data_IF_035591702642
#
_entry.id   IF_035591702642
#
_cell.length_a   1.000
_cell.length_b   1.000
_cell.length_c   1.000
_cell.angle_alpha   90.00
_cell.angle_beta   90.00
_cell.angle_gamma   90.00
#
_symmetry.space_group_name_H-M   'P 1'
#
loop_
_entity.id
_entity.type
_entity.pdbx_description
1 polymer ?
#
# COMPACT_ATOMS: atom_id res chain seq x y z
N UNK A 1 -9.96 -57.22 -22.07
CA UNK A 1 -9.36 -56.60 -21.21
C UNK A 1 -9.94 -55.36 -20.26
N UNK A 2 -10.84 -55.94 -19.25
CA UNK A 2 -11.35 -55.08 -17.91
C UNK A 2 -10.79 -54.24 -17.05
N UNK A 3 -10.05 -52.96 -17.40
CA UNK A 3 -9.47 -52.62 -16.29
C UNK A 3 -10.80 -52.37 -15.28
N UNK A 4 -11.24 -52.94 -14.13
CA UNK A 4 -11.32 -52.25 -12.66
C UNK A 4 -10.86 -51.14 -12.04
N UNK A 5 -10.86 -49.96 -12.26
CA UNK A 5 -10.67 -48.60 -11.93
C UNK A 5 -11.50 -48.69 -10.44
N UNK A 6 -10.52 -49.11 -9.57
CA UNK A 6 -10.88 -48.56 -8.26
C UNK A 6 -11.98 -47.44 -7.94
N UNK A 7 -13.00 -47.42 -7.59
CA UNK A 7 -14.07 -46.34 -7.93
C UNK A 7 -13.51 -45.43 -6.28
N UNK A 8 -12.08 -44.56 -5.95
CA UNK A 8 -11.44 -43.75 -5.06
C UNK A 8 -12.81 -42.90 -4.84
N UNK A 9 -13.78 -43.00 -4.21
CA UNK A 9 -14.53 -41.69 -3.56
C UNK A 9 -13.58 -40.27 -3.08
N UNK A 10 -13.93 -39.15 -3.87
CA UNK A 10 -13.10 -38.13 -3.70
C UNK A 10 -12.99 -37.55 -2.24
N UNK A 11 -12.15 -36.87 -1.73
CA UNK A 11 -11.46 -36.45 -0.45
C UNK A 11 -12.67 -35.79 -0.40
N UNK A 12 -13.98 -35.25 0.46
CA UNK A 12 -14.60 -33.73 0.43
C UNK A 12 -13.93 -33.34 1.67
N UNK A 13 -14.03 -31.60 1.72
CA UNK A 13 -14.07 -30.91 3.15
C UNK A 13 -14.72 -29.86 2.71
N UNK A 14 -15.21 -28.85 3.84
CA UNK A 14 -15.38 -27.95 3.69
C UNK A 14 -14.77 -26.61 4.28
N UNK A 15 -15.14 -25.35 4.04
CA UNK A 15 -14.49 -23.95 4.13
C UNK A 15 -15.61 -23.64 4.80
N UNK A 16 -15.98 -23.26 6.15
CA UNK A 16 -17.06 -22.30 6.55
C UNK A 16 -16.95 -20.60 6.51
N UNK A 17 -17.75 -19.88 6.05
CA UNK A 17 -17.30 -17.85 5.57
C UNK A 17 -18.37 -17.61 6.25
N UNK A 18 -17.89 -15.99 6.79
CA UNK A 18 -19.14 -15.07 7.19
C UNK A 18 -20.13 -15.23 6.78
N UNK A 19 -21.39 -15.81 8.14
CA UNK A 19 -22.69 -15.18 8.02
C UNK A 19 -23.04 -17.46 7.88
N UNK A 20 -22.44 -17.69 7.88
CA UNK A 20 -22.64 -19.46 7.92
C UNK A 20 -22.62 -20.28 6.39
N UNK A 21 -22.00 -18.70 5.21
CA UNK A 21 -21.59 -19.31 4.40
C UNK A 21 -20.85 -21.06 4.38
N UNK A 22 -20.75 -22.07 3.27
CA UNK A 22 -20.13 -23.08 2.92
C UNK A 22 -19.20 -22.77 1.70
N UNK A 23 -18.29 -23.13 1.52
CA UNK A 23 -17.25 -23.61 0.40
C UNK A 23 -17.35 -25.15 0.44
N UNK A 24 -17.46 -26.00 -0.64
CA UNK A 24 -16.80 -27.06 -0.93
C UNK A 24 -15.64 -27.70 -1.36
N UNK A 25 -14.66 -28.23 -1.21
CA UNK A 25 -13.22 -28.50 -1.44
C UNK A 25 -13.07 -29.79 -1.87
N UNK A 26 -13.19 -29.97 -2.92
CA UNK A 26 -12.76 -31.50 -3.99
C UNK A 26 -11.58 -31.54 -4.38
N UNK A 27 -10.78 -32.01 -4.59
CA UNK A 27 -9.50 -32.56 -5.13
C UNK A 27 -8.73 -31.01 -5.38
N UNK A 28 -8.70 -30.02 -4.58
CA UNK A 28 -8.01 -28.77 -4.34
C UNK A 28 -9.24 -27.71 -5.23
N UNK A 29 -9.69 -27.93 -5.65
CA UNK A 29 -11.39 -27.28 -6.52
C UNK A 29 -12.17 -27.17 -5.13
N UNK A 30 -12.43 -25.52 -5.22
CA UNK A 30 -13.43 -24.77 -4.74
C UNK A 30 -14.70 -24.63 -4.92
N UNK A 31 -16.08 -24.80 -4.91
CA UNK A 31 -16.95 -24.43 -5.27
C UNK A 31 -18.14 -23.67 -4.07
N UNK A 32 -18.72 -23.36 -4.59
CA UNK A 32 -20.06 -22.32 -4.13
C UNK A 32 -21.15 -23.23 -4.27
N UNK A 33 -21.96 -23.24 -2.87
CA UNK A 33 -23.79 -23.95 -2.91
C UNK A 33 -24.46 -23.05 -4.11
N UNK A 34 -24.57 -23.45 -4.95
CA UNK A 34 -25.71 -22.95 -5.91
C UNK A 34 -26.84 -23.04 -5.07
N UNK A 35 -27.51 -24.11 -5.27
CA UNK A 35 -29.09 -24.66 -4.87
C UNK A 35 -28.88 -25.86 -4.07
N UNK A 36 -30.12 -25.91 -3.08
CA UNK A 36 -30.18 -27.26 -2.05
C UNK A 36 -31.43 -27.89 -2.14
N UNK A 37 -31.54 -28.95 -2.46
CA UNK A 37 -33.68 -29.31 -2.30
C UNK A 37 -32.90 -30.25 -0.75
N UNK A 38 -33.90 -31.26 -0.71
CA UNK A 38 -34.33 -32.13 0.45
C UNK A 38 -33.69 -33.26 0.33
N UNK A 39 -33.39 -33.48 -1.13
CA UNK A 39 -32.19 -34.49 -1.07
C UNK A 39 -30.75 -34.60 -1.61
N UNK A 40 -30.72 -33.38 -2.29
CA UNK A 40 -29.12 -32.89 -3.02
C UNK A 40 -28.92 -31.79 -2.63
N UNK A 41 -27.90 -31.44 -2.92
CA UNK A 41 -26.76 -29.97 -2.43
C UNK A 41 -26.18 -30.27 -3.84
N UNK A 42 -26.11 -29.08 -4.74
CA UNK A 42 -25.44 -28.24 -5.99
C UNK A 42 -24.42 -27.33 -5.84
N UNK A 43 -23.62 -28.17 -6.14
CA UNK A 43 -22.58 -27.01 -6.40
C UNK A 43 -22.04 -26.55 -7.33
N UNK A 44 -21.52 -25.41 -7.64
CA UNK A 44 -20.38 -25.18 -8.76
C UNK A 44 -19.03 -24.61 -8.54
N UNK A 45 -18.26 -24.32 -9.34
CA UNK A 45 -17.12 -23.92 -8.79
C UNK A 45 -17.26 -22.70 -8.66
N UNK A 46 -16.57 -22.34 -8.01
CA UNK A 46 -16.19 -21.05 -8.01
C UNK A 46 -15.74 -19.72 -8.53
N UNK A 47 -14.70 -20.18 -9.87
CA UNK A 47 -14.30 -19.97 -11.06
C UNK A 47 -16.03 -20.38 -11.85
N UNK A 48 -16.94 -19.30 -12.18
CA UNK A 48 -17.70 -18.92 -12.75
C UNK A 48 -17.51 -19.18 -14.63
N UNK A 49 -16.52 -19.19 -14.61
CA UNK A 49 -16.33 -19.14 -16.53
C UNK A 49 -17.06 -20.97 -17.48
N UNK A 50 -16.93 -21.83 -16.52
CA UNK A 50 -16.60 -23.27 -16.45
C UNK A 50 -18.28 -24.07 -16.09
N UNK A 51 -18.55 -23.68 -15.71
CA UNK A 51 -20.26 -24.23 -14.87
C UNK A 51 -19.75 -25.82 -14.18
N UNK A 52 -18.70 -26.02 -14.27
CA UNK A 52 -17.88 -27.76 -13.44
C UNK A 52 -19.03 -26.97 -12.37
N UNK A 53 -19.54 -28.56 -11.51
CA UNK A 53 -20.70 -28.84 -10.56
C UNK A 53 -20.25 -29.75 -9.80
N UNK A 54 -20.93 -30.31 -8.84
CA UNK A 54 -20.92 -31.17 -7.88
C UNK A 54 -22.22 -31.28 -7.24
N UNK A 55 -22.42 -32.11 -7.06
CA UNK A 55 -23.68 -32.74 -6.45
C UNK A 55 -23.43 -33.51 -5.08
N UNK A 56 -24.13 -33.04 -3.78
CA UNK A 56 -23.84 -33.98 -2.40
C UNK A 56 -25.29 -34.70 -2.22
N UNK A 57 -25.49 -35.68 -1.17
CA UNK A 57 -26.30 -36.09 -0.26
C UNK A 57 -26.95 -35.06 0.12
N UNK A 58 -27.83 -35.12 1.18
CA UNK A 58 -28.39 -34.51 2.11
C UNK A 58 -27.83 -34.78 3.09
N UNK A 59 -26.62 -35.88 2.90
CA UNK A 59 -25.90 -36.35 4.49
C UNK A 59 -24.39 -35.51 4.27
N UNK A 60 -24.44 -34.88 2.89
CA UNK A 60 -22.99 -34.21 2.56
C UNK A 60 -21.89 -35.15 1.82
N UNK A 61 -22.30 -36.07 1.60
CA UNK A 61 -21.57 -37.35 0.95
C UNK A 61 -21.62 -37.02 -0.56
N UNK A 62 -20.26 -37.03 -1.24
CA UNK A 62 -20.28 -37.23 -2.76
C UNK A 62 -21.03 -38.07 -3.25
N UNK A 63 -21.85 -37.59 -4.43
CA UNK A 63 -22.51 -38.56 -5.41
C UNK A 63 -22.25 -38.29 -6.79
N UNK A 64 -22.13 -37.17 -7.36
CA UNK A 64 -21.38 -37.48 -8.62
C UNK A 64 -21.29 -36.02 -8.97
N UNK A 65 -19.71 -35.76 -10.00
CA UNK A 65 -19.74 -34.47 -10.96
C UNK A 65 -21.00 -34.08 -11.74
N UNK A 66 -21.27 -32.68 -12.23
CA UNK A 66 -21.85 -32.33 -13.50
C UNK A 66 -21.10 -33.00 -14.40
N UNK A 67 -21.45 -33.04 -15.36
CA UNK A 67 -20.67 -33.78 -17.02
C UNK A 67 -20.12 -32.74 -17.70
N UNK A 68 -19.75 -31.45 -16.97
CA UNK A 68 -18.76 -30.05 -17.25
C UNK A 68 -17.54 -30.58 -16.48
N UNK A 69 -16.22 -30.82 -16.88
CA UNK A 69 -15.21 -31.07 -16.31
C UNK A 69 -14.70 -29.11 -15.65
N UNK A 70 -13.85 -29.30 -15.13
CA UNK A 70 -12.94 -28.32 -15.04
C UNK A 70 -11.70 -28.39 -15.92
N UNK A 71 -11.73 -26.98 -16.96
CA UNK A 71 -10.94 -25.76 -17.55
C UNK A 71 -9.65 -25.62 -17.36
N UNK A 72 -9.64 -25.71 -15.96
CA UNK A 72 -8.57 -25.12 -15.37
C UNK A 72 -7.78 -25.99 -13.95
N UNK A 73 -6.29 -25.90 -13.61
CA UNK A 73 -6.06 -26.76 -12.84
C UNK A 73 -6.29 -26.13 -11.56
N UNK A 74 -6.19 -26.70 -10.03
CA UNK A 74 -6.38 -26.35 -8.99
C UNK A 74 -5.21 -25.27 -8.64
N UNK A 75 -6.04 -23.89 -8.11
CA UNK A 75 -5.03 -23.14 -7.40
C UNK A 75 -4.65 -23.50 -6.38
N UNK A 76 -3.74 -24.41 -5.49
CA UNK A 76 -3.39 -24.44 -4.30
C UNK A 76 -3.15 -23.36 -3.39
N UNK A 77 -2.83 -22.40 -3.90
CA UNK A 77 -2.63 -21.12 -2.70
C UNK A 77 -3.39 -20.37 -2.70
N UNK A 78 -4.63 -20.33 -3.53
CA UNK A 78 -6.16 -19.45 -3.20
C UNK A 78 -7.07 -20.27 -1.88
N UNK A 79 -6.49 -21.68 -2.03
CA UNK A 79 -7.13 -22.53 -0.73
C UNK A 79 -6.51 -22.32 0.34
N UNK A 80 -5.43 -22.28 0.22
CA UNK A 80 -4.41 -21.79 1.72
C UNK A 80 -5.00 -20.59 1.98
N UNK A 81 -5.11 -19.26 1.54
CA UNK A 81 -5.58 -18.13 1.48
C UNK A 81 -7.03 -18.47 2.02
N UNK A 82 -7.81 -18.69 1.57
CA UNK A 82 -9.20 -19.16 2.29
C UNK A 82 -8.91 -19.84 3.51
N UNK A 83 -8.38 -20.96 3.65
CA UNK A 83 -8.11 -21.92 4.82
C UNK A 83 -7.48 -20.85 5.84
N UNK A 84 -6.31 -19.63 5.55
CA UNK A 84 -5.95 -18.79 6.52
C UNK A 84 -7.40 -17.69 6.82
N UNK A 85 -7.85 -17.34 5.94
CA UNK A 85 -8.34 -16.37 6.23
C UNK A 85 -10.03 -16.98 6.89
N UNK A 86 -10.50 -18.19 6.83
CA UNK A 86 -11.03 -19.17 8.17
C UNK A 86 -10.96 -19.20 9.53
N UNK A 87 -9.34 -19.22 9.61
CA UNK A 87 -8.84 -19.13 10.82
C UNK A 87 -8.68 -18.05 11.55
N UNK A 88 -8.51 -16.72 10.82
CA UNK A 88 -8.43 -15.44 11.36
C UNK A 88 -10.07 -15.03 11.43
N UNK A 89 -10.46 -15.94 11.15
CA UNK A 89 -12.35 -15.34 11.96
C UNK A 89 -12.46 -15.97 12.96
N UNK A 90 -12.24 -17.10 12.69
CA UNK A 90 -12.74 -18.11 13.98
C UNK A 90 -11.49 -17.99 15.14
N UNK A 91 -10.82 -17.25 14.79
CA UNK A 91 -9.97 -16.65 15.85
C UNK A 91 -10.24 -15.26 16.40
N UNK A 92 -10.59 -14.24 15.50
CA UNK A 92 -11.08 -13.17 15.95
C UNK A 92 -12.54 -13.10 16.97
N UNK A 93 -13.23 -14.47 16.53
CA UNK A 93 -14.45 -14.52 17.59
C UNK A 93 -14.41 -15.29 18.58
N UNK A 94 -13.27 -15.83 19.01
CA UNK A 94 -12.64 -16.43 20.53
C UNK A 94 -11.60 -15.81 21.21
N UNK A 95 -10.86 -14.78 20.59
CA UNK A 95 -10.09 -14.05 21.07
C UNK A 95 -10.29 -12.69 21.15
N UNK A 96 -10.08 -12.51 22.35
CA UNK A 96 -9.99 -11.01 22.58
C UNK A 96 -8.81 -10.10 21.99
N UNK A 97 -8.19 -10.29 21.27
CA UNK A 97 -6.79 -9.71 20.53
C UNK A 97 -7.43 -9.03 19.53
N UNK A 98 -6.37 -8.00 19.34
CA UNK A 98 -6.61 -7.35 18.23
C UNK A 98 -6.77 -7.68 16.80
N UNK A 99 -7.56 -7.98 15.88
CA UNK A 99 -7.46 -8.74 14.40
C UNK A 99 -6.07 -8.42 13.62
N UNK A 100 -5.41 -7.03 14.14
CA UNK A 100 -3.76 -7.08 13.08
C UNK A 100 -3.24 -8.27 13.96
N UNK A 101 -3.04 -7.98 15.24
CA UNK A 101 -2.30 -9.17 15.86
C UNK A 101 -2.13 -10.77 15.31
N UNK A 102 -3.53 -11.27 15.23
CA UNK A 102 -4.21 -12.60 14.71
C UNK A 102 -3.99 -12.54 13.62
N UNK A 103 -4.07 -11.75 12.74
CA UNK A 103 -3.57 -11.61 11.42
C UNK A 103 -1.70 -11.62 11.30
N UNK A 104 -1.54 -10.95 11.89
CA UNK A 104 0.19 -11.21 12.14
C UNK A 104 0.46 -12.46 12.04
N UNK A 105 0.18 -12.94 13.50
CA UNK A 105 0.72 -14.83 13.99
C UNK A 105 0.22 -15.42 13.21
N UNK A 106 -1.00 -15.70 12.45
CA UNK A 106 -1.55 -16.28 11.11
C UNK A 106 -0.08 -16.18 9.82
N UNK A 107 0.07 -15.18 9.33
CA UNK A 107 0.71 -15.08 8.14
C UNK A 107 2.41 -15.96 8.67
N UNK A 108 2.70 -15.99 10.23
CA UNK A 108 3.45 -16.02 10.29
C UNK A 108 3.79 -17.60 10.44
N UNK A 109 2.81 -18.17 11.13
CA UNK A 109 2.65 -19.69 10.72
C UNK A 109 1.99 -20.45 9.78
N UNK A 110 1.69 -19.93 8.52
CA UNK A 110 1.66 -20.28 7.31
C UNK A 110 2.92 -20.68 6.38
N UNK A 111 3.75 -20.01 7.03
CA UNK A 111 4.84 -19.93 6.16
C UNK A 111 4.90 -19.41 4.82
N UNK A 112 3.87 -18.55 4.18
CA UNK A 112 3.99 -17.87 2.74
C UNK A 112 4.48 -16.60 2.77
N UNK A 113 5.54 -16.48 3.92
CA UNK A 113 6.29 -15.34 4.25
C UNK A 113 7.34 -15.24 3.59
N UNK A 114 7.84 -16.00 3.38
CA UNK A 114 10.00 -15.75 2.60
C UNK A 114 9.87 -15.77 0.97
N UNK A 115 9.33 -17.11 0.12
CA UNK A 115 9.48 -17.19 -1.00
C UNK A 115 8.61 -16.43 -1.89
N UNK A 116 6.91 -16.35 -1.63
CA UNK A 116 6.07 -15.31 -2.09
C UNK A 116 6.13 -13.77 -1.98
N UNK A 117 6.64 -13.66 -0.66
CA UNK A 117 6.98 -12.25 0.02
C UNK A 117 8.18 -11.93 -0.78
N UNK A 118 9.12 -12.41 -0.94
CA UNK A 118 10.56 -12.14 -1.68
C UNK A 118 9.99 -11.80 -3.46
N UNK A 119 8.99 -12.58 -3.85
CA UNK A 119 8.66 -12.40 -5.79
C UNK A 119 8.15 -11.51 -5.71
N UNK A 120 6.90 -11.07 -4.75
CA UNK A 120 5.91 -10.46 -4.73
C UNK A 120 5.96 -8.97 -4.41
N UNK A 121 7.76 -8.84 -3.25
CA UNK A 121 7.61 -7.51 -3.33
C UNK A 121 9.00 -6.85 -3.89
N UNK A 122 9.56 -7.88 -4.63
CA UNK A 122 10.65 -7.90 -5.35
C UNK A 122 9.95 -7.68 -7.13
N UNK A 123 8.07 -7.81 -7.38
CA UNK A 123 7.67 -7.81 -8.33
C UNK A 123 6.72 -6.25 -8.39
N UNK A 124 6.74 -5.66 -7.14
CA UNK A 124 6.95 -4.26 -7.18
C UNK A 124 8.34 -3.59 -6.73
N UNK A 125 9.18 -3.28 -8.31
CA UNK A 125 10.24 -2.93 -8.42
C UNK A 125 10.18 -1.11 -7.18
N UNK A 126 10.79 -1.45 -6.17
CA UNK A 126 11.15 -0.34 -5.39
C UNK A 126 12.18 -0.06 -6.06
N UNK A 127 12.70 1.24 -6.51
CA UNK A 127 13.50 1.71 -7.09
C UNK A 127 14.09 2.83 -6.06
N UNK A 128 15.63 2.67 -5.47
CA UNK A 128 16.45 3.40 -4.93
C UNK A 128 17.05 4.58 -5.78
N UNK A 129 16.64 5.81 -6.15
CA UNK A 129 17.22 6.38 -7.45
C UNK A 129 17.78 7.68 -6.21
N UNK A 130 19.48 7.70 -6.59
CA UNK A 130 20.23 9.10 -6.33
C UNK A 130 20.48 9.34 -7.98
N UNK A 131 19.81 10.61 -7.79
CA UNK A 131 19.79 11.46 -9.19
C UNK A 131 20.00 12.53 -9.34
N UNK A 132 20.10 13.79 -10.71
CA UNK A 132 19.97 15.22 -10.15
C UNK A 132 19.03 15.92 -10.80
N UNK A 133 17.93 16.52 -10.40
CA UNK A 133 17.29 17.11 -11.35
C UNK A 133 17.88 18.56 -11.73
N UNK A 134 17.27 18.74 -12.91
CA UNK A 134 17.71 20.21 -13.43
C UNK A 134 18.08 21.22 -12.08
N UNK A 135 19.67 21.65 -12.59
CA UNK A 135 20.69 22.48 -11.49
C UNK A 135 21.34 21.48 -10.51
N UNK A 136 21.84 20.22 -10.61
CA UNK A 136 22.61 19.74 -9.23
C UNK A 136 22.20 19.21 -8.15
N UNK A 137 21.16 18.99 -8.03
CA UNK A 137 20.56 18.73 -6.30
C UNK A 137 20.48 17.68 -6.31
N UNK A 138 21.49 16.33 -5.57
CA UNK A 138 21.57 15.26 -5.13
C UNK A 138 19.38 15.17 -4.55
N UNK A 139 19.09 14.50 -5.66
CA UNK A 139 18.11 13.25 -4.79
C UNK A 139 17.89 12.33 -4.71
N UNK A 140 17.06 12.37 -2.88
CA UNK A 140 17.28 10.78 -2.30
C UNK A 140 15.97 10.77 -2.23
N UNK A 141 15.67 9.88 -3.34
CA UNK A 141 14.07 9.50 -3.51
C UNK A 141 14.15 7.54 -3.34
N UNK A 142 12.95 7.13 -2.87
CA UNK A 142 12.31 5.81 -2.94
C UNK A 142 10.87 6.00 -3.74
N UNK A 143 11.43 5.52 -5.26
CA UNK A 143 10.73 5.21 -6.21
C UNK A 143 9.45 3.95 -5.75
N UNK A 144 8.39 3.99 -5.93
CA UNK A 144 7.26 2.51 -5.80
C UNK A 144 5.98 2.89 -7.27
N UNK A 145 5.68 1.86 -7.74
CA UNK A 145 5.00 1.62 -8.94
C UNK A 145 3.82 1.06 -8.23
N UNK A 146 2.90 2.36 -7.75
CA UNK A 146 1.30 2.24 -7.06
C UNK A 146 0.07 1.83 -8.49
N UNK A 147 -0.53 1.84 -8.30
CA UNK A 147 -1.92 1.11 -9.16
C UNK A 147 -2.39 2.21 -10.15
N UNK A 148 -2.55 1.87 -11.39
CA UNK A 148 -2.89 2.87 -12.62
C UNK A 148 -1.77 3.47 -13.61
N UNK A 149 -0.27 2.92 -13.29
CA UNK A 149 0.86 3.10 -13.59
C UNK A 149 1.15 4.48 -13.10
N UNK A 150 0.78 5.06 -11.91
CA UNK A 150 1.31 5.78 -11.22
C UNK A 150 2.78 5.55 -10.27
N UNK A 151 3.58 5.97 -10.54
CA UNK A 151 4.64 6.00 -9.90
C UNK A 151 4.39 7.06 -8.23
N UNK A 152 5.10 6.50 -7.17
CA UNK A 152 4.73 6.95 -5.93
C UNK A 152 6.26 7.67 -5.88
N UNK A 153 6.82 8.48 -5.19
CA UNK A 153 7.93 9.01 -4.86
C UNK A 153 7.84 9.69 -4.03
N UNK A 154 8.84 9.14 -2.91
CA UNK A 154 9.21 9.21 -1.51
C UNK A 154 10.61 9.94 -1.49
N UNK A 155 10.48 11.44 -0.73
CA UNK A 155 12.02 11.88 -0.43
C UNK A 155 12.67 11.02 0.96
N UNK A 156 13.67 11.07 1.07
CA UNK A 156 14.14 10.56 2.19
C UNK A 156 14.38 11.89 3.54
N UNK A 157 14.08 12.99 2.66
CA UNK A 157 14.72 13.95 3.56
C UNK A 157 14.21 15.39 2.67
N UNK A 158 13.45 16.15 3.66
CA UNK A 158 13.37 17.62 3.44
C UNK A 158 13.96 18.52 2.54
N UNK A 159 14.97 17.83 2.02
CA UNK A 159 15.68 19.16 0.49
C UNK A 159 15.29 18.53 -0.43
N UNK A 160 15.33 16.76 0.06
CA UNK A 160 14.82 16.58 -1.87
C UNK A 160 13.55 16.52 -1.55
N UNK A 161 12.49 16.70 -0.51
CA UNK A 161 10.97 17.77 -0.51
C UNK A 161 10.87 18.67 -1.53
N UNK A 162 11.53 19.53 -0.55
CA UNK A 162 11.56 20.91 -1.86
C UNK A 162 11.81 20.52 -3.19
N UNK A 163 12.89 20.51 -3.41
CA UNK A 163 13.26 19.86 -4.81
C UNK A 163 12.22 19.61 -5.97
N UNK A 164 11.39 18.03 -5.07
CA UNK A 164 10.11 17.66 -5.54
C UNK A 164 9.40 18.69 -5.81
N UNK A 165 8.83 19.32 -4.73
CA UNK A 165 7.83 20.38 -4.97
C UNK A 165 7.85 21.97 -6.19
N UNK A 166 9.03 22.11 -6.59
CA UNK A 166 9.59 22.83 -7.69
C UNK A 166 9.00 22.85 -9.25
N UNK A 167 7.79 22.64 -9.86
CA UNK A 167 7.40 22.59 -10.75
C UNK A 167 8.09 22.50 -11.88
N UNK A 168 9.34 23.68 -11.77
CA UNK A 168 9.69 24.02 -13.04
C UNK A 168 11.41 22.91 -12.88
N UNK A 169 11.89 22.09 -12.03
CA UNK A 169 12.78 21.17 -11.70
C UNK A 169 12.45 19.96 -12.42
N UNK A 170 11.08 19.68 -12.95
CA UNK A 170 10.84 18.23 -13.49
C UNK A 170 10.78 18.79 -14.77
N UNK A 171 11.93 17.47 -15.72
CA UNK A 171 11.57 17.55 -17.01
C UNK A 171 10.58 17.30 -17.42
N UNK A 172 10.10 17.84 -19.11
CA UNK A 172 8.79 17.61 -19.50
C UNK A 172 8.62 16.49 -19.81
N UNK A 173 9.83 15.37 -20.06
CA UNK A 173 9.22 14.30 -20.25
C UNK A 173 10.60 13.28 -19.56
N UNK A 174 9.99 12.05 -18.90
CA UNK A 174 11.21 11.35 -18.70
C UNK A 174 11.04 9.63 -19.44
N UNK A 175 12.43 9.54 -20.28
CA UNK A 175 12.35 8.74 -21.43
C UNK A 175 11.40 8.33 -22.65
N UNK A 176 11.24 9.70 -23.25
CA UNK A 176 10.11 9.94 -24.08
C UNK A 176 8.96 9.80 -23.90
N UNK A 177 8.44 9.64 -22.84
CA UNK A 177 6.83 9.68 -21.96
C UNK A 177 6.89 11.17 -21.69
N UNK A 178 5.35 11.68 -21.69
CA UNK A 178 4.70 12.35 -20.85
C UNK A 178 4.42 11.96 -19.79
N UNK A 179 4.38 12.86 -18.78
CA UNK A 179 3.80 12.61 -17.31
C UNK A 179 3.25 13.48 -16.48
N UNK A 180 2.37 13.20 -15.45
CA UNK A 180 1.93 14.14 -14.95
C UNK A 180 2.01 14.09 -13.20
N UNK A 181 2.21 15.23 -13.03
CA UNK A 181 2.86 14.93 -11.43
C UNK A 181 1.59 15.22 -10.33
N UNK A 182 1.81 14.26 -9.60
CA UNK A 182 0.31 14.72 -8.74
C UNK A 182 1.03 15.65 -7.01
N UNK A 183 0.75 16.33 -6.59
CA UNK A 183 1.35 17.38 -5.45
C UNK A 183 0.44 16.25 -4.20
N UNK A 184 1.63 16.13 -3.56
CA UNK A 184 0.34 15.77 -1.97
C UNK A 184 -0.52 16.71 -1.38
N UNK A 185 -1.80 16.53 -1.41
CA UNK A 185 -2.99 16.90 -0.49
C UNK A 185 -2.65 17.58 0.89
N UNK A 186 -1.78 17.25 1.69
CA UNK A 186 -0.79 17.54 2.54
C UNK A 186 0.06 17.51 2.71
N UNK A 187 1.13 18.82 3.18
CA UNK A 187 2.31 19.16 3.12
C UNK A 187 2.42 18.43 5.04
N UNK A 188 3.75 18.17 5.40
CA UNK A 188 4.47 18.18 6.43
C UNK A 188 4.24 19.71 7.22
N UNK A 189 3.69 19.83 8.63
CA UNK A 189 3.54 20.47 9.17
C UNK A 189 4.89 21.87 9.21
N UNK A 190 5.89 21.17 8.83
CA UNK A 190 7.24 22.41 8.43
C UNK A 190 6.83 22.74 7.49
N UNK A 191 6.31 22.87 6.59
CA UNK A 191 5.42 23.64 5.47
C UNK A 191 4.32 24.69 5.37
N UNK A 192 3.85 24.78 6.69
CA UNK A 192 2.71 25.47 6.72
C UNK A 192 2.95 26.16 8.47
N UNK A 193 2.64 27.70 7.72
CA UNK A 193 1.68 28.59 8.93
C UNK A 193 0.95 29.20 9.22
N UNK A 194 -0.29 29.10 10.51
CA UNK A 194 -1.50 29.45 10.31
C UNK A 194 -1.63 31.36 10.34
N UNK A 195 -2.44 31.55 9.57
CA UNK A 195 -2.31 33.27 9.44
C UNK A 195 -3.74 33.55 10.50
N UNK A 196 -3.37 34.52 11.56
CA UNK A 196 -4.45 34.78 12.10
C UNK A 196 -5.46 36.00 11.67
N UNK A 197 -6.30 36.24 12.43
CA UNK A 197 -7.58 37.58 12.27
C UNK A 197 -7.40 37.46 10.54
N UNK A 198 -7.85 36.83 9.95
CA UNK A 198 -7.71 36.75 8.29
C UNK A 198 -9.38 36.95 8.15
N UNK A 199 -9.89 37.84 7.62
CA UNK A 199 -11.00 38.45 7.56
C UNK A 199 -12.24 37.37 6.98
N UNK A 200 -13.61 37.34 7.38
CA UNK A 200 -13.85 36.98 6.89
C UNK A 200 -14.65 36.44 5.46
N UNK A 201 -14.71 38.03 5.11
CA UNK A 201 -15.06 39.08 3.84
C UNK A 201 -13.91 39.10 2.73
N UNK A 202 -12.79 38.14 3.36
CA UNK A 202 -11.83 38.04 1.89
C UNK A 202 -12.51 36.66 1.47
N UNK A 203 -12.21 37.08 0.24
CA UNK A 203 -12.30 35.46 -1.28
C UNK A 203 -10.93 35.35 -1.10
N UNK A 204 -10.78 33.66 -0.74
CA UNK A 204 -9.65 33.08 -0.50
C UNK A 204 -8.51 32.95 -2.19
N UNK A 205 -9.65 32.64 -3.08
CA UNK A 205 -8.80 32.26 -3.90
C UNK A 205 -7.91 33.87 -4.93
N UNK A 206 -9.06 34.70 -4.31
CA UNK A 206 -8.47 36.65 -5.15
C UNK A 206 -6.84 36.82 -3.74
N UNK A 207 -7.14 36.16 -2.75
CA UNK A 207 -6.28 36.62 -1.38
C UNK A 207 -4.86 35.75 -1.85
N UNK A 208 -5.78 34.15 -2.47
CA UNK A 208 -4.57 33.65 -2.82
C UNK A 208 -3.68 33.64 -3.96
N UNK A 209 -4.16 34.45 -4.75
CA UNK A 209 -3.66 35.05 -6.15
C UNK A 209 -2.73 36.24 -5.86
N UNK A 210 -2.83 37.30 -4.91
CA UNK A 210 -2.57 38.48 -4.38
C UNK A 210 -1.19 37.82 -3.74
N UNK A 211 -1.60 37.23 -2.79
CA UNK A 211 -0.14 36.23 -1.86
C UNK A 211 0.99 35.56 -2.61
N UNK A 212 0.15 34.79 -4.23
CA UNK A 212 1.34 34.21 -4.77
C UNK A 212 2.16 35.19 -5.23
N UNK A 213 1.65 36.28 -5.86
CA UNK A 213 2.15 37.27 -6.55
C UNK A 213 4.01 37.73 -5.65
N UNK A 214 3.19 38.19 -4.06
CA UNK A 214 4.16 38.55 -3.19
C UNK A 214 5.38 37.37 -2.61
N UNK A 215 4.70 36.50 -2.92
CA UNK A 215 5.18 35.06 -1.57
C UNK A 215 5.21 34.53 -2.79
N UNK A 216 6.18 34.32 -4.10
CA UNK A 216 6.33 33.19 -4.95
C UNK A 216 6.20 31.49 -4.39
N UNK A 217 6.49 31.51 -3.25
CA UNK A 217 6.94 29.93 -2.66
C UNK A 217 5.30 29.53 -1.99
N UNK A 218 4.83 30.20 -2.11
CA UNK A 218 2.99 29.72 -1.21
C UNK A 218 2.35 29.00 -2.64
N UNK A 219 2.03 27.73 -2.02
CA UNK A 219 1.59 27.08 -2.72
C UNK A 219 -0.10 27.31 -2.67
N UNK A 220 -0.80 27.38 -1.58
CA UNK A 220 -2.22 27.42 -1.09
C UNK A 220 -2.49 27.78 0.40
N UNK A 221 -4.03 28.32 0.17
CA UNK A 221 -4.10 28.61 1.29
C UNK A 221 -5.12 27.79 1.40
N UNK A 222 -5.57 27.65 2.90
CA UNK A 222 -6.97 27.15 3.23
C UNK A 222 -7.73 27.58 4.21
N UNK A 223 -8.70 27.97 4.72
CA UNK A 223 -9.44 28.83 5.68
C UNK A 223 -10.25 27.60 6.85
N UNK A 224 -9.45 27.71 7.83
CA UNK A 224 -9.68 26.99 9.08
C UNK A 224 -11.18 26.36 9.29
N UNK A 225 -11.76 25.65 9.49
CA UNK A 225 -13.32 25.87 10.02
C UNK A 225 -13.52 25.22 11.20
N UNK A 226 -14.59 25.63 11.48
CA UNK A 226 -15.05 24.66 13.51
C UNK A 226 -15.71 23.35 13.09
N UNK A 227 -15.88 22.97 14.50
CA UNK A 227 -16.64 21.14 14.52
C UNK A 227 -17.94 21.79 13.51
N UNK A 228 -18.67 22.78 13.70
CA UNK A 228 -20.02 23.12 12.87
C UNK A 228 -19.94 23.64 11.51
N UNK A 229 -18.39 23.15 10.35
CA UNK A 229 -18.35 23.91 9.29
C UNK A 229 -18.72 25.12 9.10
N UNK A 230 -18.43 25.93 10.24
CA UNK A 230 -18.41 27.25 10.61
C UNK A 230 -16.80 28.06 10.14
N UNK A 231 -16.50 28.94 9.02
CA UNK A 231 -15.83 29.98 8.66
C UNK A 231 -14.99 30.20 9.72
N UNK A 232 -13.22 29.87 10.31
CA UNK A 232 -12.84 30.80 11.07
C UNK A 232 -12.31 31.70 10.14
N UNK A 233 -11.59 32.75 11.04
CA UNK A 233 -11.02 34.12 11.08
C UNK A 233 -9.56 33.37 10.76
N UNK A 234 -9.49 32.79 10.11
CA UNK A 234 -7.76 31.74 10.76
C UNK A 234 -7.59 30.99 9.54
N UNK A 235 -6.39 30.90 8.55
CA UNK A 235 -6.24 30.51 6.99
C UNK A 235 -4.68 29.79 7.67
N UNK A 236 -5.07 28.42 7.12
CA UNK A 236 -3.13 27.40 6.45
C UNK A 236 -2.73 27.87 5.61
N UNK A 237 -1.51 28.37 5.16
CA UNK A 237 -0.69 28.91 4.45
C UNK A 237 0.28 28.01 4.28
N UNK A 238 0.46 26.99 3.30
CA UNK A 238 1.16 25.99 2.34
C UNK A 238 2.50 26.50 1.52
N UNK A 239 3.14 26.24 1.94
CA UNK A 239 4.09 26.79 0.91
C UNK A 239 5.29 25.65 0.60
N UNK A 240 6.30 25.26 -0.55
CA UNK A 240 6.95 24.45 -0.87
C UNK A 240 8.17 24.62 -0.21
N UNK A 241 8.61 25.64 0.37
CA UNK A 241 9.67 25.73 1.01
C UNK A 241 9.66 25.69 2.58
N UNK A 242 10.69 24.84 3.26
CA UNK A 242 10.57 24.98 4.67
C UNK A 242 11.06 26.08 4.92
N UNK A 243 12.04 26.77 4.24
CA UNK A 243 13.17 28.00 4.99
C UNK A 243 12.10 29.56 4.57
N UNK A 244 11.37 29.70 3.24
CA UNK A 244 10.33 30.70 3.49
C UNK A 244 9.59 30.88 4.74
N UNK A 245 8.78 29.85 5.46
CA UNK A 245 7.91 29.56 6.71
C UNK A 245 8.96 29.98 7.44
N UNK A 246 10.49 29.77 8.03
CA UNK A 246 11.02 29.61 8.67
C UNK A 246 11.45 31.35 8.86
N UNK A 247 11.79 31.71 7.53
CA UNK A 247 11.94 33.57 7.97
C UNK A 247 10.31 34.43 8.01
N UNK A 248 9.44 33.98 6.99
CA UNK A 248 8.18 34.56 7.62
C UNK A 248 8.10 34.49 9.33
N UNK A 249 8.05 32.81 9.89
CA UNK A 249 8.01 32.61 11.44
C UNK A 249 9.36 33.80 12.13
N UNK A 250 10.51 34.01 11.90
CA UNK A 250 10.76 34.93 12.25
C UNK A 250 10.42 36.42 12.28
N UNK A 251 9.75 36.70 11.16
CA UNK A 251 9.27 38.13 11.36
C UNK A 251 7.77 38.15 11.85
N UNK A 252 7.60 37.08 12.35
CA UNK A 252 6.44 36.86 13.53
C UNK A 252 4.91 37.69 12.22
N UNK A 253 5.06 38.45 11.30
CA UNK A 253 3.71 38.99 10.62
C UNK A 253 4.02 38.20 9.08
N UNK A 254 2.68 38.55 8.30
CA UNK A 254 2.97 38.51 6.54
C UNK A 254 1.85 39.67 6.19
N UNK A 255 2.01 40.38 5.64
CA UNK A 255 1.45 41.60 4.94
C UNK A 255 0.58 41.06 3.62
N UNK A 256 -0.83 41.30 3.94
CA UNK A 256 -1.82 40.99 3.15
C UNK A 256 -2.97 42.23 2.77
N UNK A 257 -3.14 42.50 1.58
CA UNK A 257 -3.83 44.18 1.33
C UNK A 257 -3.16 45.12 1.89
N UNK A 258 -2.28 45.39 1.78
CA UNK A 258 -1.54 46.31 2.87
C UNK A 258 -1.75 46.07 4.13
N UNK A 259 -2.38 45.37 4.96
CA UNK A 259 -2.45 45.03 5.99
C UNK A 259 -1.19 43.65 6.74
N UNK A 260 -0.64 44.24 8.08
CA UNK A 260 0.15 43.14 8.37
C UNK A 260 -0.76 42.21 9.72
N UNK A 261 -0.81 40.80 9.47
CA UNK A 261 -1.39 39.93 10.14
C UNK A 261 -0.71 39.38 10.83
N UNK A 262 -0.93 38.60 12.13
CA UNK A 262 0.08 38.13 13.09
C UNK A 262 -0.02 36.51 12.38
N UNK A 263 1.55 35.82 12.20
CA UNK A 263 1.22 34.29 11.39
C UNK A 263 2.02 33.43 13.45
N UNK A 264 1.70 32.30 13.17
CA UNK A 264 2.11 31.35 14.28
C UNK A 264 2.78 30.00 13.29
N UNK A 265 3.24 29.27 13.63
CA UNK A 265 3.75 28.05 13.51
C UNK A 265 2.11 26.94 13.27
N UNK A 266 2.06 26.30 12.03
CA UNK A 266 1.34 25.36 12.16
C UNK A 266 1.91 24.14 12.73
N UNK A 267 0.46 23.72 13.81
CA UNK A 267 0.62 22.21 14.94
C UNK A 267 -0.27 21.13 14.09
N UNK A 268 0.42 20.26 13.43
CA UNK A 268 -0.37 18.79 13.34
C UNK A 268 -1.32 18.61 13.70
N UNK A 269 -2.74 18.69 13.59
CA UNK A 269 -4.25 18.33 14.00
C UNK A 269 -4.18 16.75 14.83
N UNK A 270 -3.33 16.41 14.72
CA UNK A 270 -3.04 15.22 15.51
C UNK A 270 -3.54 15.25 17.19
N UNK A 271 -4.40 14.52 17.73
CA UNK A 271 -5.24 14.35 18.89
C UNK A 271 -4.06 13.37 19.69
N UNK A 272 -3.72 14.06 20.50
CA UNK A 272 -2.76 13.41 21.42
C UNK A 272 -3.88 13.18 22.78
N UNK A 273 -4.11 11.76 22.95
CA UNK A 273 -5.26 11.37 23.76
C UNK A 273 -4.40 11.98 25.22
N UNK A 274 -5.47 13.07 26.11
CA UNK A 274 -4.64 13.32 27.41
C UNK A 274 -6.08 13.51 28.18
N UNK A 275 -5.77 12.72 29.48
CA UNK A 275 -5.89 12.64 30.43
C UNK A 275 -7.01 13.56 31.28
N UNK A 276 -8.16 13.93 31.37
CA UNK A 276 -9.16 15.53 32.04
C UNK A 276 -9.02 15.57 33.48
N UNK A 277 -8.26 14.48 34.01
CA UNK A 277 -7.98 14.24 35.30
C UNK A 277 -6.40 14.87 35.84
N UNK A 278 -5.71 14.67 35.20
CA UNK A 278 -3.97 14.94 35.71
C UNK A 278 -2.89 15.59 34.70
N UNK A 279 -4.17 15.67 33.06
CA UNK A 279 -3.56 16.12 31.64
C UNK A 279 -1.88 15.72 31.37
N UNK A 280 -1.55 14.33 31.85
CA UNK A 280 -0.53 13.42 31.04
C UNK A 280 -1.38 12.43 29.91
N UNK A 281 -0.10 12.43 28.63
CA UNK A 281 -0.66 11.90 27.85
C UNK A 281 -0.86 10.35 28.30
N UNK A 282 -1.21 9.51 27.08
CA UNK A 282 -1.17 8.06 27.05
C UNK A 282 -1.97 7.15 27.75
N UNK A 283 -3.26 7.21 27.99
CA UNK A 283 -4.33 6.63 28.82
C UNK A 283 -5.71 7.31 28.52
N UNK A 284 -6.53 6.45 28.83
CA UNK A 284 -8.43 7.53 29.18
C UNK A 284 -8.54 7.99 30.43
N UNK A 285 -8.98 8.94 30.32
CA UNK A 285 -9.84 9.75 31.69
C UNK A 285 -10.27 8.25 32.28
N UNK A 286 -11.71 7.53 32.20
CA UNK A 286 -11.87 6.61 32.62
C UNK A 286 -11.12 5.92 32.98
N UNK A 287 -9.76 5.53 32.93
CA UNK A 287 -8.77 4.52 33.41
C UNK A 287 -7.72 4.89 34.47
N UNK A 288 -8.17 6.15 34.46
CA UNK A 288 -7.34 7.11 35.31
C UNK A 288 -7.85 7.14 36.82
N UNK A 289 -6.95 6.48 37.65
CA UNK A 289 -7.20 6.50 39.08
C UNK A 289 -6.44 7.54 39.82
N UNK A 290 -5.17 8.52 39.14
CA UNK A 290 -4.56 9.45 39.83
C UNK A 290 -5.68 10.83 40.05
N UNK A 291 -5.75 11.60 40.86
CA UNK A 291 -6.19 12.85 41.78
C UNK A 291 -6.03 13.72 40.61
N UNK A 292 -7.37 14.55 40.68
CA UNK A 292 -7.72 16.01 39.57
C UNK A 292 -6.92 16.98 40.32
N UNK A 293 -6.05 17.59 39.34
CA UNK A 293 -5.44 18.30 39.01
C UNK A 293 -5.95 19.60 38.49
N UNK A 294 -5.20 20.67 38.77
CA UNK A 294 -5.72 22.26 38.36
C UNK A 294 -5.01 22.14 37.01
N UNK A 295 -5.73 22.73 35.94
CA UNK A 295 -5.34 23.15 34.48
C UNK A 295 -4.24 23.99 34.28
N UNK A 296 -4.22 24.89 35.70
CA UNK A 296 -3.42 25.81 35.33
C UNK A 296 -1.98 25.82 35.90
N UNK A 297 -2.20 25.26 37.50
CA UNK A 297 -0.58 25.11 37.65
C UNK A 297 -0.17 23.60 38.03
N UNK A 298 -1.39 22.90 37.63
CA UNK A 298 -0.53 21.26 37.55
C UNK A 298 -0.46 20.48 39.05
N UNK A 299 -1.36 20.83 39.99
CA UNK A 299 -1.13 20.71 41.64
C UNK A 299 -2.79 20.16 41.74
N UNK A 300 -2.81 19.68 42.86
CA UNK A 300 -4.09 19.14 43.72
C UNK A 300 -4.56 20.36 44.30
N UNK A 301 -5.75 20.43 43.83
CA UNK A 301 -6.56 21.68 45.40
C UNK A 301 -7.92 21.92 44.52
N UNK A 302 -8.93 22.22 45.67
CA UNK A 302 -10.05 22.85 45.24
C UNK A 302 -10.12 23.77 43.77
N UNK A 303 -10.50 23.33 42.95
CA UNK A 303 -10.84 24.01 41.78
C UNK A 303 -11.83 25.16 41.56
N UNK A 304 -13.06 25.20 42.54
CA UNK A 304 -14.28 26.09 42.72
C UNK A 304 -13.77 27.56 43.05
N UNK A 305 -12.79 28.05 43.42
CA UNK A 305 -12.67 28.72 43.95
C UNK A 305 -11.41 29.60 43.43
N UNK A 306 -11.06 29.46 42.40
CA UNK A 306 -10.36 29.62 41.12
C UNK A 306 -8.57 28.90 41.82
N UNK A 307 -7.61 29.75 40.43
CA UNK A 307 -6.28 29.02 41.23
C UNK A 307 -5.66 30.16 41.59
N UNK A 308 -4.67 30.47 42.40
CA UNK A 308 -3.69 31.47 42.91
C UNK A 308 -2.34 31.00 42.20
N UNK A 309 -1.90 29.65 42.49
CA UNK A 309 -0.62 29.17 41.78
C UNK A 309 -0.70 29.47 40.50
N UNK A 310 1.22 29.81 40.25
CA UNK A 310 1.67 29.85 39.51
C UNK A 310 1.37 29.08 37.92
N UNK A 311 1.45 29.66 37.08
CA UNK A 311 0.77 28.92 36.20
C UNK A 311 2.21 27.72 35.18
N UNK A 312 1.69 26.40 35.80
CA UNK A 312 2.87 25.60 35.19
C UNK A 312 2.76 24.44 34.56
N UNK A 313 3.15 23.66 33.80
CA UNK A 313 2.69 22.62 32.53
C UNK A 313 2.95 20.84 33.22
N UNK A 314 2.26 20.50 33.70
CA UNK A 314 2.41 19.10 34.29
C UNK A 314 2.88 18.22 33.41
N UNK A 315 3.35 18.41 32.09
CA UNK A 315 4.23 17.62 30.83
C UNK A 315 5.66 18.50 31.19
N UNK A 316 5.28 19.50 30.88
CA UNK A 316 7.23 20.18 30.41
C UNK A 316 7.66 20.71 31.82
N UNK A 317 6.81 21.04 32.75
CA UNK A 317 7.36 21.67 33.91
C UNK A 317 7.24 22.91 33.96
N UNK A 318 7.11 23.86 32.48
CA UNK A 318 7.29 25.09 32.17
C UNK A 318 6.08 26.39 32.71
N UNK A 319 6.25 27.63 32.06
CA UNK A 319 5.19 28.66 32.31
C UNK A 319 4.60 28.55 31.28
N UNK A 320 3.36 27.20 31.46
CA UNK A 320 2.23 27.67 30.55
C UNK A 320 1.16 26.40 30.75
N UNK A 321 -0.14 26.43 30.34
CA UNK A 321 -1.16 25.30 31.00
C UNK A 321 -0.61 23.87 30.38
N UNK A 322 -1.56 23.07 30.93
CA UNK A 322 -1.59 21.67 30.39
C UNK A 322 -1.92 21.17 29.26
N UNK A 323 -2.17 22.34 28.36
CA UNK A 323 -3.18 21.87 27.12
C UNK A 323 -2.68 22.98 26.08
N UNK A 324 -1.37 23.61 26.37
CA UNK A 324 -0.77 24.67 25.92
C UNK A 324 -0.06 23.93 24.01
N UNK A 325 -0.48 24.37 22.95
CA UNK A 325 -0.01 23.34 22.04
C UNK A 325 1.26 23.30 21.95
N UNK A 326 2.23 24.83 21.70
CA UNK A 326 3.60 24.67 21.78
C UNK A 326 4.43 24.12 22.59
N UNK A 327 3.48 23.63 23.77
CA UNK A 327 4.35 22.53 24.49
C UNK A 327 5.54 21.84 24.26
N UNK A 328 6.50 21.72 24.48
CA UNK A 328 7.98 20.88 23.54
C UNK A 328 7.72 19.38 23.91
N UNK A 329 6.86 18.87 24.96
CA UNK A 329 6.40 17.37 25.82
C UNK A 329 5.35 17.27 24.05
N UNK A 330 4.42 18.16 24.39
CA UNK A 330 3.19 17.87 22.98
C UNK A 330 3.40 17.67 21.83
N UNK A 331 4.72 18.32 21.49
CA UNK A 331 5.73 18.72 20.20
C UNK A 331 5.73 17.28 19.98
N UNK A 332 6.86 16.99 20.29
CA UNK A 332 7.68 15.41 20.44
C UNK A 332 6.79 14.25 20.56
N UNK A 333 5.54 14.65 21.46
CA UNK A 333 4.49 13.27 21.17
C UNK A 333 4.20 13.51 19.97
N UNK A 334 3.25 14.57 19.33
CA UNK A 334 2.74 14.52 18.10
C UNK A 334 3.45 14.15 16.63
N UNK A 335 4.90 14.63 17.13
CA UNK A 335 5.78 13.98 15.75
C UNK A 335 5.86 12.19 15.97
N UNK A 336 6.16 11.92 16.91
CA UNK A 336 5.93 10.18 17.29
C UNK A 336 4.97 9.82 16.91
N UNK A 337 3.52 10.53 17.12
CA UNK A 337 2.36 9.22 16.74
C UNK A 337 2.27 9.72 14.92
N UNK A 338 3.06 11.20 14.57
CA UNK A 338 2.93 11.44 13.14
C UNK A 338 3.76 9.99 12.24
N UNK A 339 4.67 10.07 13.06
CA UNK A 339 6.01 8.77 12.84
C UNK A 339 5.29 7.31 12.59
N UNK A 340 4.07 7.16 13.31
CA UNK A 340 3.81 5.85 13.90
C UNK A 340 2.85 6.01 13.04
N UNK A 341 1.96 6.94 12.82
CA UNK A 341 0.74 6.88 11.56
C UNK A 341 1.42 6.78 10.20
N UNK A 342 2.62 7.45 10.14
CA UNK A 342 3.34 7.13 8.53
C UNK A 342 3.79 5.69 8.43
N UNK A 343 4.28 4.97 9.54
CA UNK A 343 4.62 3.87 9.70
C UNK A 343 3.81 2.44 9.50
N UNK A 344 2.92 2.71 10.11
CA UNK A 344 1.57 2.26 9.93
C UNK A 344 0.47 2.22 8.99
N UNK A 345 0.54 3.94 7.81
CA UNK A 345 -0.26 3.75 6.59
C UNK A 345 0.76 3.25 5.44
N UNK A 346 1.99 2.91 6.09
CA UNK A 346 2.90 2.30 4.96
C UNK A 346 2.86 0.94 4.84
N UNK A 347 2.53 0.28 6.24
CA UNK A 347 2.05 -1.27 6.11
C UNK A 347 1.10 -1.91 6.09
N UNK A 348 -0.10 -0.64 6.39
CA UNK A 348 -1.49 -0.63 5.36
C UNK A 348 -1.58 -0.49 4.19
N UNK A 349 -0.83 0.41 3.62
CA UNK A 349 -0.76 0.79 2.05
C UNK A 349 0.16 -0.73 1.42
N UNK A 350 0.86 -1.17 2.04
CA UNK A 350 1.34 -2.38 1.67
C UNK A 350 0.55 -3.44 1.57
N UNK A 351 0.17 -3.85 3.08
CA UNK A 351 -0.95 -5.11 2.67
C UNK A 351 -2.31 -4.63 1.81
N UNK A 352 -2.94 -3.65 1.30
CA UNK A 352 -4.08 -2.84 0.77
C UNK A 352 -3.24 -2.97 -0.99
N UNK A 353 -2.14 -3.00 -1.28
CA UNK A 353 -1.29 -3.39 -1.99
C UNK A 353 -1.58 -4.62 -2.24
N UNK A 354 -1.23 -5.38 -1.76
CA UNK A 354 -1.15 -6.84 -1.61
C UNK A 354 -2.27 -7.45 -1.65
N UNK A 355 -3.56 -6.87 -1.22
CA UNK A 355 -4.65 -7.73 -1.32
C UNK A 355 -5.36 -7.01 -3.16
N UNK A 356 -4.81 -6.07 -3.24
CA UNK A 356 -5.14 -5.96 -4.88
C UNK A 356 -4.35 -5.90 -5.76
N UNK A 357 -2.94 -6.85 -5.34
CA UNK A 357 -2.03 -7.39 -6.38
C UNK A 357 -2.43 -8.92 -6.19
N UNK A 358 -2.83 -9.32 -5.46
CA UNK A 358 -3.47 -10.45 -5.08
C UNK A 358 -4.55 -10.46 -5.95
N UNK A 359 -5.85 -9.73 -5.90
CA UNK A 359 -6.50 -9.48 -6.89
C UNK A 359 -6.29 -9.00 -7.94
N UNK A 360 -5.26 -8.26 -8.70
CA UNK A 360 -4.89 -8.53 -9.84
C UNK A 360 -4.08 -9.70 -10.55
N UNK A 361 -3.48 -10.49 -9.30
CA UNK A 361 -3.07 -11.75 -10.16
C UNK A 361 -4.16 -12.88 -10.46
N UNK A 362 -5.09 -12.66 -9.50
CA UNK A 362 -6.24 -13.71 -9.79
C UNK A 362 -7.15 -13.00 -10.87
N UNK A 363 -7.47 -11.64 -10.88
CA UNK A 363 -7.91 -11.06 -12.40
C UNK A 363 -7.15 -11.14 -13.85
N UNK A 364 -6.16 -11.26 -13.49
CA UNK A 364 -5.43 -11.22 -14.78
C UNK A 364 -5.19 -12.37 -15.49
N UNK A 365 -5.26 -13.80 -14.47
CA UNK A 365 -5.41 -15.06 -15.01
C UNK A 365 -7.02 -15.19 -15.68
N UNK A 366 -8.16 -14.22 -14.70
CA UNK A 366 -9.68 -13.69 -15.74
C UNK A 366 -9.58 -13.24 -16.43
N UNK A 367 -8.34 -12.23 -16.49
CA UNK A 367 -8.82 -11.84 -18.45
C UNK A 367 -7.59 -12.50 -19.34
N UNK A 368 -6.83 -13.21 -19.31
CA UNK A 368 -6.35 -13.32 -19.83
C UNK A 368 -6.90 -15.14 -20.49
N UNK A 369 -7.56 -15.41 -19.66
CA UNK A 369 -8.72 -16.59 -20.44
C UNK A 369 -10.36 -15.65 -20.62
N UNK A 370 -10.43 -14.01 -21.09
CA UNK A 370 -11.56 -13.79 -21.00
C UNK A 370 -11.49 -12.83 -22.55
N UNK A 371 -10.66 -13.27 -22.65
CA UNK A 371 -9.90 -12.93 -24.69
C UNK A 371 -9.97 -13.65 -25.31
N UNK A 372 -11.06 -14.87 -25.10
CA UNK A 372 -11.58 -15.44 -26.48
C UNK A 372 -12.96 -16.26 -25.80
N UNK A 373 -13.82 -15.59 -27.43
CA UNK A 373 -15.02 -16.30 -27.40
C UNK A 373 -16.40 -15.50 -26.77
N UNK A 374 -16.03 -14.13 -27.75
CA UNK A 374 -17.28 -13.62 -28.11
C UNK A 374 -17.36 -14.13 -29.43
N UNK A 375 -18.36 -14.74 -30.41
CA UNK A 375 -18.70 -14.91 -31.86
C UNK A 375 -18.76 -13.33 -32.30
N UNK A 376 -17.19 -12.80 -33.07
CA UNK A 376 -17.53 -11.70 -33.87
C UNK A 376 -16.81 -12.16 -35.43
N UNK A 377 -17.51 -12.78 -36.14
CA UNK A 377 -17.34 -12.86 -37.47
C UNK A 377 -16.65 -11.68 -38.32
N UNK A 378 -15.25 -11.41 -38.48
CA UNK A 378 -14.32 -10.15 -38.89
C UNK A 378 -13.02 -10.99 -39.06
N UNK A 379 -12.73 -10.80 -40.07
CA UNK A 379 -11.24 -11.13 -41.10
C UNK A 379 -9.97 -10.67 -40.19
N UNK A 380 -8.89 -11.62 -40.36
CA UNK A 380 -8.06 -11.96 -40.47
C UNK A 380 -6.53 -10.86 -39.69
N UNK A 381 -7.64 -9.56 -39.83
CA UNK A 381 -6.14 -8.56 -40.15
C UNK A 381 -6.28 -7.82 -38.10
N UNK A 382 -7.10 -7.80 -37.75
CA UNK A 382 -7.20 -7.04 -36.64
C UNK A 382 -6.31 -7.98 -35.08
N UNK A 383 -5.58 -9.04 -35.06
CA UNK A 383 -5.14 -9.70 -34.26
C UNK A 383 -3.98 -9.51 -34.31
N UNK A 384 -3.60 -8.74 -35.99
CA UNK A 384 -1.77 -8.86 -35.73
C UNK A 384 -2.16 -7.27 -35.18
N UNK A 385 -2.34 -6.76 -35.33
CA UNK A 385 -2.22 -5.01 -34.95
C UNK A 385 -2.38 -4.74 -33.36
N UNK A 386 -3.06 -5.63 -32.39
CA UNK A 386 -2.63 -5.72 -31.21
C UNK A 386 -1.43 -6.40 -30.45
N UNK A 387 -1.39 -7.13 -31.04
CA UNK A 387 0.28 -8.22 -30.93
C UNK A 387 1.20 -7.22 -31.15
N UNK A 388 1.76 -6.28 -32.22
CA UNK A 388 2.55 -5.07 -33.35
C UNK A 388 2.40 -4.08 -32.19
N UNK A 389 1.21 -3.70 -31.37
CA UNK A 389 1.39 -2.36 -30.88
C UNK A 389 1.17 -2.34 -29.45
N UNK A 390 0.57 -3.15 -28.68
CA UNK A 390 0.74 -3.04 -27.40
C UNK A 390 1.59 -4.33 -26.85
N UNK A 391 1.91 -5.56 -27.39
CA UNK A 391 2.77 -6.45 -26.88
C UNK A 391 4.02 -6.63 -26.87
N UNK A 392 4.45 -6.48 -28.31
CA UNK A 392 5.22 -6.34 -29.15
C UNK A 392 6.29 -5.47 -28.30
N UNK A 393 6.10 -4.07 -27.72
CA UNK A 393 7.27 -2.98 -27.27
C UNK A 393 7.13 -3.51 -25.69
N UNK A 394 6.61 -4.25 -24.82
CA UNK A 394 6.51 -4.88 -23.46
C UNK A 394 7.30 -6.03 -23.20
N UNK A 395 7.12 -6.98 -24.61
CA UNK A 395 8.07 -8.39 -24.60
C UNK A 395 9.51 -7.38 -24.97
N UNK A 396 10.03 -6.32 -25.37
CA UNK A 396 11.11 -5.97 -26.14
C UNK A 396 11.38 -5.28 -24.81
N UNK A 397 10.83 -4.45 -23.77
CA UNK A 397 11.25 -3.46 -22.56
C UNK A 397 11.51 -4.69 -21.81
N UNK A 398 10.82 -5.66 -21.09
CA UNK A 398 11.13 -6.42 -20.75
C UNK A 398 12.60 -7.70 -20.65
N UNK A 399 12.61 -7.86 -22.47
CA UNK A 399 13.80 -8.47 -22.65
C UNK A 399 14.87 -7.49 -22.57
N UNK A 400 15.05 -6.58 -22.89
CA UNK A 400 16.07 -5.48 -22.91
C UNK A 400 16.31 -5.26 -21.22
N UNK A 401 15.24 -5.26 -20.61
CA UNK A 401 15.58 -4.99 -19.11
C UNK A 401 15.99 -6.35 -18.44
N UNK A 402 15.83 -7.70 -19.09
CA UNK A 402 16.17 -8.71 -18.49
C UNK A 402 17.38 -8.98 -19.18
N UNK A 403 17.96 -8.91 -20.57
CA UNK A 403 19.58 -8.37 -20.56
C UNK A 403 20.37 -7.40 -19.88
N UNK A 404 19.66 -6.18 -19.73
CA UNK A 404 20.38 -5.45 -18.72
C UNK A 404 20.92 -6.36 -17.44
N UNK A 405 19.81 -7.00 -16.52
CA UNK A 405 19.85 -7.62 -15.31
C UNK A 405 20.99 -8.88 -15.83
N UNK A 406 20.88 -9.74 -16.91
CA UNK A 406 22.24 -10.73 -17.18
C UNK A 406 23.02 -9.88 -17.56
N UNK A 407 23.62 -8.98 -17.93
CA UNK A 407 24.75 -7.78 -17.93
C UNK A 407 25.22 -7.56 -16.63
N UNK A 408 24.45 -7.30 -15.92
CA UNK A 408 24.51 -6.79 -14.42
C UNK A 408 25.10 -8.18 -13.32
N UNK A 409 24.33 -9.50 -13.34
CA UNK A 409 24.46 -10.68 -13.20
C UNK A 409 26.01 -11.26 -14.03
N UNK A 410 26.59 -10.97 -15.42
CA UNK A 410 27.57 -11.39 -15.30
C UNK A 410 29.24 -10.63 -15.15
N UNK A 411 28.76 -8.96 -14.86
CA UNK A 411 29.31 -8.63 -14.21
C UNK A 411 29.81 -8.54 -12.80
N UNK A 412 28.85 -8.92 -12.25
CA UNK A 412 28.98 -9.38 -10.67
C UNK A 412 29.69 -10.93 -10.53
N UNK A 413 28.87 -11.75 -11.45
CA UNK A 413 30.57 -12.50 -11.61
C UNK A 413 31.73 -12.57 -11.91
N UNK A 414 31.86 -11.53 -12.82
CA UNK A 414 33.31 -11.34 -13.04
C UNK A 414 34.00 -10.60 -12.10
N UNK A 415 33.26 -9.61 -11.46
CA UNK A 415 33.68 -9.10 -9.61
C UNK A 415 33.77 -9.88 -8.95
N UNK A 416 32.94 -11.32 -8.66
CA UNK A 416 33.52 -12.61 -7.60
C UNK A 416 34.97 -12.89 -8.13
N UNK A 417 34.80 -13.54 -9.42
CA UNK A 417 35.98 -14.09 -10.41
C UNK A 417 37.24 -13.53 -10.05
N UNK A 418 37.03 -11.87 -9.87
CA UNK A 418 38.29 -11.04 -10.07
C UNK A 418 38.31 -10.71 -8.56
N UNK A 419 38.60 -11.38 -7.75
CA UNK A 419 38.84 -11.37 -6.12
C UNK A 419 38.52 -10.27 -5.91
N UNK A 420 37.14 -10.14 -5.12
CA UNK A 420 36.79 -9.80 -3.45
C UNK A 420 37.89 -9.66 -2.67
N UNK A 421 38.80 -8.79 -2.43
CA UNK A 421 39.56 -8.72 -1.30
C UNK A 421 38.74 -8.67 -0.15
N UNK A 422 39.09 -10.03 0.68
CA UNK A 422 38.71 -9.89 2.37
C UNK A 422 36.88 -10.49 2.70
N UNK A 423 36.49 -11.51 1.55
CA UNK A 423 35.37 -12.54 1.00
C UNK A 423 36.03 -13.69 2.09
N UNK A 424 35.55 -14.38 3.05
CA UNK A 424 35.81 -16.05 3.13
C UNK A 424 35.16 -16.54 2.33
N UNK A 425 35.70 -17.60 2.01
CA UNK A 425 35.07 -18.65 0.86
C UNK A 425 34.00 -19.43 1.22
N UNK A 426 33.04 -19.60 2.06
CA UNK A 426 31.84 -19.28 2.56
C UNK A 426 31.10 -18.53 1.97
N UNK A 427 31.35 -17.36 2.19
CA UNK A 427 30.50 -15.98 1.11
C UNK A 427 30.13 -16.58 -0.15
N UNK A 428 31.77 -16.63 -0.98
CA UNK A 428 31.43 -16.53 -2.03
C UNK A 428 31.14 -18.14 -2.51
N UNK A 429 31.04 -18.93 -2.10
CA UNK A 429 30.15 -20.19 -2.20
C UNK A 429 28.61 -20.23 -1.78
N UNK A 430 28.11 -19.48 -1.21
CA UNK A 430 26.99 -18.76 -0.69
C UNK A 430 26.53 -17.88 -1.66
N UNK A 431 26.87 -16.85 -2.62
CA UNK A 431 26.92 -15.93 -3.40
C UNK A 431 26.86 -17.22 -5.28
N UNK A 432 27.65 -18.12 -5.43
CA UNK A 432 27.39 -18.65 -6.60
C UNK A 432 26.30 -19.74 -6.33
N UNK A 433 26.17 -20.22 -5.41
CA UNK A 433 24.93 -20.95 -5.17
C UNK A 433 23.40 -20.26 -4.89
N UNK A 434 23.73 -18.96 -4.79
CA UNK A 434 22.35 -18.12 -5.25
C UNK A 434 22.14 -17.46 -6.77
N UNK A 435 23.03 -17.46 -7.31
CA UNK A 435 22.95 -17.51 -8.39
C UNK A 435 22.74 -18.95 -9.59
N UNK A 436 23.07 -19.92 -9.24
CA UNK A 436 22.95 -21.13 -9.61
C UNK A 436 21.42 -21.15 -9.91
N UNK A 437 21.06 -20.96 -8.91
CA UNK A 437 19.59 -21.93 -7.99
C UNK A 437 18.26 -20.46 -8.83
N UNK A 438 18.86 -19.24 -9.38
CA UNK A 438 18.20 -18.42 -9.44
C UNK A 438 18.50 -18.51 -11.34
N UNK A 439 19.40 -19.05 -12.21
CA UNK A 439 19.67 -19.16 -13.61
C UNK A 439 18.88 -20.69 -13.55
N UNK A 440 18.85 -21.66 -13.04
CA UNK A 440 18.19 -23.00 -13.49
C UNK A 440 16.77 -23.11 -12.60
N UNK A 441 15.98 -22.01 -12.04
CA UNK A 441 14.91 -21.54 -11.99
C UNK A 441 13.83 -21.33 -13.64
N UNK A 442 15.05 -20.27 -13.85
CA UNK A 442 14.81 -19.83 -15.21
C UNK A 442 15.20 -20.71 -16.17
N UNK A 443 16.06 -21.92 -16.69
CA UNK A 443 16.16 -22.82 -17.57
C UNK A 443 14.85 -23.73 -17.41
N UNK A 444 14.38 -23.81 -16.40
CA UNK A 444 13.18 -24.93 -16.21
C UNK A 444 11.50 -24.30 -16.89
N UNK A 445 11.93 -23.14 -16.90
CA UNK A 445 10.30 -22.17 -17.35
C UNK A 445 10.67 -21.98 -19.07
N UNK A 446 11.86 -21.72 -19.36
CA UNK A 446 12.19 -21.86 -20.53
C UNK A 446 12.07 -23.06 -21.73
N UNK A 447 12.36 -24.37 -20.65
CA UNK A 447 12.24 -25.57 -21.20
C UNK A 447 10.46 -26.24 -21.61
N UNK A 448 9.96 -26.04 -20.42
CA UNK A 448 8.58 -26.23 -20.34
C UNK A 448 7.73 -25.50 -21.71
N UNK A 449 8.04 -24.10 -22.06
CA UNK A 449 7.60 -23.01 -22.70
C UNK A 449 7.96 -23.66 -24.32
N UNK A 450 9.09 -24.09 -24.70
CA UNK A 450 9.81 -24.96 -25.87
C UNK A 450 9.34 -25.52 -26.44
N UNK A 451 9.12 -26.38 -24.73
CA UNK A 451 8.81 -28.19 -25.40
C UNK A 451 7.19 -28.36 -25.59
N UNK A 452 6.48 -27.69 -25.58
CA UNK A 452 4.99 -27.14 -26.31
C UNK A 452 5.27 -26.99 -27.40
N UNK A 453 5.81 -26.79 -28.30
CA UNK A 453 5.76 -25.91 -29.45
C UNK A 453 6.32 -27.03 -29.93
N UNK A 454 7.17 -27.95 -29.75
CA UNK A 454 8.05 -29.01 -30.16
C UNK A 454 6.29 -29.74 -30.69
N UNK A 455 5.93 -30.11 -29.70
CA UNK A 455 4.79 -31.23 -29.81
C UNK A 455 3.62 -30.48 -30.90
N UNK A 456 3.34 -29.25 -30.75
CA UNK A 456 2.20 -28.99 -31.72
C UNK A 456 2.69 -28.93 -33.22
N UNK A 457 3.83 -29.04 -33.87
CA UNK A 457 4.19 -29.37 -34.79
C UNK A 457 4.55 -30.64 -35.36
N UNK A 458 4.22 -31.44 -34.54
CA UNK A 458 3.96 -32.82 -35.18
C UNK A 458 3.25 -33.39 -35.59
N UNK A 459 1.78 -32.77 -35.24
CA UNK A 459 0.33 -33.10 -35.92
C UNK A 459 -0.38 -32.11 -37.26
N UNK A 460 -0.06 -32.76 -38.07
CA UNK A 460 -0.86 -32.30 -39.14
C UNK A 460 -1.35 -33.43 -39.75
N UNK A 461 -2.67 -33.83 -40.00
CA UNK A 461 -3.42 -34.94 -40.82
C UNK A 461 -2.95 -34.60 -42.17
N UNK A 462 -2.52 -35.48 -42.67
CA UNK A 462 -2.76 -35.65 -44.63
C UNK A 462 -4.12 -35.94 -44.82
N UNK A 463 -4.47 -34.95 -45.19
CA UNK A 463 -6.29 -35.24 -46.48
C UNK A 463 -5.78 -36.05 -47.37
N UNK A 464 -6.37 -37.33 -47.50
CA UNK A 464 -6.97 -38.00 -48.45
C UNK A 464 -8.39 -38.13 -48.24
#
# INVERSE_FOLDING_TARGET
MSSSDTDETPTISFLIINKKKRLLVIDGYIYQQNKSTAKVSYWLCEIKLWNAGVHLNSDDQFRKYTENPHTHMPVPERLEIRKMLTNIKSRVDREAKAIGQIYHEELLKANLFSKLLLSIINSFEIFDFNGELKNNKNIDIIGRFGYKNVLLVFPRNASTLDGLLETGRWPDRIAGSNFLIKYPKILPATYSLIILDFQSTWIEDETTQELQEKYVTLRKLTRLVTRENRPMNIVCADFIWTQAVKQLLNQGEIEINCMKLRIRPYFSPIKINKCRKYFKHDHFTSQCTSLQLCFRCGQHHPLKEGCSNEIKCVNCQEHHYSGHSPCPVVQQKRKQLSEQIQKNNYSLINAHNHHHAVKRYTTYYIHTDRQSFKHFDTKDNDQQLIWHKLYRPLIIIRNKMNQLNMYKCNELQQQLKNGAVGLNETTIRAGYQIIEDWCWTYSRTEYLINGRNNIRNQIKPTTT
#
